data_IF_211496705470
#
_entry.id   IF_211496705470
#
_cell.length_a   1.000
_cell.length_b   1.000
_cell.length_c   1.000
_cell.angle_alpha   90.00
_cell.angle_beta   90.00
_cell.angle_gamma   90.00
#
_symmetry.space_group_name_H-M   'P 1'
#
loop_
_entity.id
_entity.type
_entity.pdbx_description
1 polymer ?
#
# COMPACT_ATOMS: atom_id res chain seq x y z
N UNK A 1 0.69 2.84 -108.26
CA UNK A 1 -0.72 2.54 -107.63
C UNK A 1 -0.99 0.93 -106.56
N UNK A 2 -1.91 1.41 -105.56
CA UNK A 2 -2.72 2.01 -105.59
C UNK A 2 -3.03 1.93 -103.56
N UNK A 3 -3.51 3.03 -103.28
CA UNK A 3 -3.88 3.96 -101.86
C UNK A 3 -4.74 2.94 -100.80
N UNK A 4 -4.38 3.37 -99.87
CA UNK A 4 -5.66 3.13 -98.67
C UNK A 4 -5.95 1.88 -97.85
N UNK A 5 -5.90 1.76 -96.25
CA UNK A 5 -5.80 2.53 -95.16
C UNK A 5 -6.86 1.58 -94.22
N UNK A 6 -6.45 1.69 -92.78
CA UNK A 6 -7.31 1.48 -91.51
C UNK A 6 -6.43 0.69 -90.84
N UNK A 7 -6.31 1.27 -89.63
CA UNK A 7 -5.95 1.80 -88.40
C UNK A 7 -6.69 0.44 -87.46
N UNK A 8 -6.26 0.60 -86.41
CA UNK A 8 -6.09 0.43 -84.91
C UNK A 8 -5.77 -1.07 -84.78
N UNK A 9 -5.72 -2.14 -83.78
CA UNK A 9 -4.88 -1.11 -82.39
C UNK A 9 -3.89 -2.31 -81.56
N UNK A 10 -2.98 -1.93 -81.01
CA UNK A 10 -1.73 -2.19 -80.47
C UNK A 10 -2.41 -2.70 -78.91
N UNK A 11 -2.41 -3.90 -78.31
CA UNK A 11 -2.59 -3.98 -77.01
C UNK A 11 -1.10 -5.18 -76.61
N UNK A 12 -0.46 -4.28 -75.84
CA UNK A 12 0.97 -5.24 -75.25
C UNK A 12 0.38 -5.45 -74.06
N UNK A 13 0.22 -6.61 -73.38
CA UNK A 13 -0.11 -6.56 -71.96
C UNK A 13 1.16 -6.80 -71.67
N UNK A 14 1.32 -5.90 -70.28
CA UNK A 14 2.58 -6.09 -69.63
C UNK A 14 2.74 -7.11 -68.23
N UNK A 15 3.44 -8.28 -67.56
CA UNK A 15 4.01 -8.92 -66.56
C UNK A 15 3.81 -7.45 -65.04
N UNK A 16 2.97 -7.66 -64.58
CA UNK A 16 3.01 -7.27 -63.01
C UNK A 16 3.53 -8.42 -62.14
N UNK A 17 4.85 -8.39 -61.75
CA UNK A 17 5.14 -8.54 -60.47
C UNK A 17 4.47 -7.76 -58.99
N UNK A 18 3.66 -8.67 -58.47
CA UNK A 18 2.88 -8.08 -57.27
C UNK A 18 3.54 -8.39 -55.88
N UNK A 19 4.00 -7.02 -55.76
CA UNK A 19 4.89 -6.94 -54.10
C UNK A 19 4.02 -7.23 -53.03
N UNK A 20 3.50 -8.09 -52.14
CA UNK A 20 2.88 -8.07 -51.30
C UNK A 20 3.56 -7.22 -50.03
N UNK A 21 3.28 -6.25 -49.76
CA UNK A 21 4.04 -5.76 -48.26
C UNK A 21 2.98 -6.36 -47.17
N UNK A 22 3.67 -7.56 -46.29
CA UNK A 22 3.35 -7.51 -45.37
C UNK A 22 2.65 -6.20 -44.24
N UNK A 23 1.64 -5.93 -44.10
CA UNK A 23 1.18 -5.22 -43.26
C UNK A 23 1.30 -5.70 -41.68
N UNK A 24 1.93 -5.24 -41.03
CA UNK A 24 1.94 -5.74 -39.82
C UNK A 24 1.39 -4.90 -39.01
N UNK A 25 0.02 -5.09 -37.99
CA UNK A 25 -0.55 -3.49 -37.25
C UNK A 25 0.02 -3.42 -36.59
N UNK A 26 0.42 -1.94 -36.25
CA UNK A 26 0.99 -0.98 -35.72
C UNK A 26 -0.21 -1.54 -34.05
N UNK A 27 0.48 -1.62 -33.55
CA UNK A 27 -0.38 -1.92 -31.92
C UNK A 27 -0.81 -0.26 -31.72
N UNK A 28 -2.41 0.33 -32.27
CA UNK A 28 -2.62 1.45 -32.40
C UNK A 28 -2.87 1.19 -30.82
N UNK A 29 -2.95 1.97 -29.37
CA UNK A 29 -3.09 2.27 -28.35
C UNK A 29 -5.02 2.23 -28.23
N UNK A 30 -5.52 1.44 -28.05
CA UNK A 30 -6.96 1.42 -27.73
C UNK A 30 -7.67 2.72 -27.55
N UNK A 31 -8.24 3.45 -27.93
CA UNK A 31 -9.03 4.95 -27.14
C UNK A 31 -9.84 4.02 -25.99
N UNK A 32 -9.58 4.75 -25.03
CA UNK A 32 -9.87 4.38 -23.52
C UNK A 32 -11.89 4.02 -23.81
N UNK A 33 -11.99 2.80 -23.11
CA UNK A 33 -13.22 2.44 -23.24
C UNK A 33 -14.73 3.80 -22.44
N UNK A 34 -13.94 3.67 -21.30
CA UNK A 34 -14.34 5.24 -21.04
C UNK A 34 -13.74 6.48 -20.94
N UNK A 35 -14.09 7.65 -20.90
CA UNK A 35 -13.74 8.68 -20.48
C UNK A 35 -14.14 9.45 -19.27
N UNK A 36 -14.98 8.46 -18.48
CA UNK A 36 -14.59 8.70 -17.07
C UNK A 36 -13.66 9.26 -16.56
N UNK A 37 -13.21 9.78 -15.17
CA UNK A 37 -12.14 9.60 -14.43
C UNK A 37 -11.84 8.74 -13.37
N UNK A 38 -10.99 7.82 -13.15
CA UNK A 38 -10.57 7.32 -12.78
C UNK A 38 -9.95 7.58 -11.74
N UNK A 39 -10.73 7.36 -10.29
CA UNK A 39 -10.40 7.70 -8.93
C UNK A 39 -9.51 6.83 -8.27
N UNK A 40 -8.31 7.27 -8.08
CA UNK A 40 -7.83 6.71 -6.89
C UNK A 40 -7.27 6.93 -5.68
N UNK A 41 -7.37 6.36 -5.03
CA UNK A 41 -7.69 7.09 -3.37
C UNK A 41 -6.25 7.22 -2.79
N UNK A 42 -6.10 8.14 -2.06
CA UNK A 42 -4.93 8.42 -1.64
C UNK A 42 -5.21 8.47 0.12
N UNK A 43 -4.18 8.21 0.89
CA UNK A 43 -4.33 8.28 2.23
C UNK A 43 -3.19 8.67 2.58
N UNK A 44 -2.82 8.49 3.99
CA UNK A 44 -2.01 9.21 4.91
C UNK A 44 -0.72 8.28 5.32
N UNK A 45 -0.28 7.77 4.74
CA UNK A 45 1.27 7.65 4.00
C UNK A 45 1.92 7.62 3.14
N UNK A 46 2.94 7.37 2.75
CA UNK A 46 3.86 7.79 1.83
C UNK A 46 3.89 6.43 0.46
N UNK A 47 4.17 4.73 0.94
CA UNK A 47 3.78 3.92 0.37
C UNK A 47 2.61 3.59 -0.53
N UNK A 48 1.50 3.87 -0.17
CA UNK A 48 0.12 3.64 -0.86
C UNK A 48 0.10 5.14 -1.89
N UNK A 49 0.76 6.29 -1.39
CA UNK A 49 0.47 7.71 -2.15
C UNK A 49 1.66 7.71 -3.61
N UNK A 50 2.81 6.85 -3.17
CA UNK A 50 3.78 6.19 -4.36
C UNK A 50 2.73 5.41 -5.47
N UNK A 51 2.62 4.32 -4.90
CA UNK A 51 1.56 2.98 -5.40
C UNK A 51 0.39 3.46 -6.27
N UNK A 52 -0.30 4.42 -5.66
CA UNK A 52 -1.16 5.35 -6.76
C UNK A 52 -0.87 6.00 -7.30
N UNK A 53 0.31 6.85 -7.60
CA UNK A 53 0.81 7.78 -8.29
C UNK A 53 1.43 6.24 -9.73
N UNK A 54 1.80 5.53 -9.18
CA UNK A 54 2.31 4.49 -10.10
C UNK A 54 1.46 3.94 -10.99
N UNK A 55 0.30 3.92 -10.19
CA UNK A 55 -0.52 2.75 -11.44
C UNK A 55 -1.75 3.94 -11.75
N UNK A 56 -1.47 5.25 -11.27
CA UNK A 56 -2.54 6.27 -11.94
C UNK A 56 -1.58 6.71 -13.34
N UNK A 57 -0.20 6.71 -12.63
CA UNK A 57 0.75 7.29 -14.30
C UNK A 57 0.94 5.83 -15.39
N UNK A 58 0.75 4.81 -14.87
CA UNK A 58 0.37 3.97 -16.27
C UNK A 58 -0.97 3.90 -17.01
N UNK A 59 -1.86 4.29 -16.26
CA UNK A 59 -3.42 4.37 -16.91
C UNK A 59 -3.43 6.29 -17.49
N UNK A 60 -2.21 6.78 -17.28
CA UNK A 60 -2.37 7.86 -17.96
C UNK A 60 -1.49 8.02 -19.15
N UNK A 61 -0.97 6.86 -19.20
CA UNK A 61 0.07 6.37 -20.16
C UNK A 61 -0.51 5.95 -21.36
N UNK A 62 -1.44 4.98 -21.06
CA UNK A 62 -2.69 4.29 -21.62
C UNK A 62 -4.08 5.38 -22.42
N UNK A 63 -4.01 6.59 -21.62
CA UNK A 63 -4.97 7.60 -22.10
C UNK A 63 -6.31 7.50 -21.01
N UNK A 64 -6.25 7.29 -19.92
CA UNK A 64 -7.20 7.57 -19.08
C UNK A 64 -7.16 8.96 -18.66
N UNK A 65 -7.79 9.25 -17.99
CA UNK A 65 -7.94 10.72 -17.10
C UNK A 65 -8.08 9.37 -15.63
N UNK A 66 -7.05 10.11 -14.90
CA UNK A 66 -7.00 9.72 -13.07
C UNK A 66 -7.23 10.84 -12.18
N UNK A 67 -7.94 10.44 -11.25
CA UNK A 67 -8.16 11.42 -9.98
C UNK A 67 -7.15 11.05 -8.93
N UNK A 68 -6.84 11.61 -7.67
CA UNK A 68 -6.59 11.38 -6.88
C UNK A 68 -7.09 11.93 -5.26
N UNK A 69 -8.52 11.57 -5.39
CA UNK A 69 -9.12 11.98 -3.71
C UNK A 69 -8.39 11.37 -2.85
N UNK A 70 -8.18 12.11 -2.10
CA UNK A 70 -7.60 11.74 -0.16
C UNK A 70 -9.23 11.55 0.55
N UNK A 71 -9.12 10.22 1.31
CA UNK A 71 -9.63 9.27 1.36
C UNK A 71 -9.51 8.83 2.96
N UNK A 72 -10.38 8.64 4.07
CA UNK A 72 -10.03 7.99 5.04
C UNK A 72 -10.02 6.28 4.51
N UNK A 73 -8.85 5.63 5.46
CA UNK A 73 -8.17 4.35 5.10
C UNK A 73 -9.43 3.67 5.43
N UNK A 74 -10.33 3.31 6.05
CA UNK A 74 -11.11 2.10 6.47
C UNK A 74 -12.24 2.43 5.62
N UNK A 75 -12.83 3.69 6.35
CA UNK A 75 -13.93 4.16 5.68
C UNK A 75 -13.96 4.26 4.11
N UNK A 76 -12.86 4.21 3.53
CA UNK A 76 -12.84 4.53 1.91
C UNK A 76 -13.06 2.58 1.49
N UNK A 77 -12.49 1.62 1.97
CA UNK A 77 -13.72 0.38 1.80
C UNK A 77 -14.80 0.12 1.86
N UNK A 78 -15.27 0.89 3.09
CA UNK A 78 -17.10 0.48 3.16
C UNK A 78 -17.83 1.09 2.75
N UNK A 79 -17.18 2.92 2.43
CA UNK A 79 -18.59 4.03 2.20
C UNK A 79 -17.73 4.28 0.40
N UNK A 80 -16.46 4.60 0.29
CA UNK A 80 -15.79 4.67 -0.91
C UNK A 80 -16.11 4.56 -2.53
N UNK A 81 -15.28 2.92 -2.07
CA UNK A 81 -15.36 1.96 -2.98
C UNK A 81 -16.64 1.34 -3.31
N UNK A 82 -17.22 1.15 -2.16
CA UNK A 82 -18.82 0.35 -1.64
C UNK A 82 -19.75 0.94 -2.72
N UNK A 83 -19.45 2.51 -2.78
CA UNK A 83 -20.25 3.20 -3.56
C UNK A 83 -20.34 3.81 -4.49
N UNK A 84 -18.98 3.36 -5.36
CA UNK A 84 -18.62 3.86 -6.53
C UNK A 84 -17.82 5.66 -6.86
N UNK A 85 -17.42 5.73 -5.31
CA UNK A 85 -17.02 7.21 -5.27
C UNK A 85 -15.36 7.30 -5.11
N UNK A 86 -15.36 6.25 -5.45
CA UNK A 86 -13.76 5.63 -5.44
C UNK A 86 -13.47 5.07 -6.60
N UNK A 87 -12.60 4.04 -7.36
CA UNK A 87 -12.45 3.48 -8.17
C UNK A 87 -11.46 2.46 -7.75
N UNK A 88 -10.34 2.85 -7.05
CA UNK A 88 -9.24 2.21 -6.89
C UNK A 88 -8.56 2.31 -5.51
N UNK A 89 -8.35 1.33 -4.91
CA UNK A 89 -7.00 1.62 -4.10
C UNK A 89 -6.21 0.41 -3.55
N UNK A 90 -5.28 0.29 -2.95
CA UNK A 90 -4.12 -0.10 -3.49
C UNK A 90 -3.56 -0.69 -2.40
N UNK A 91 -3.85 -0.26 -1.18
CA UNK A 91 -2.67 -1.08 0.50
C UNK A 91 -4.31 -0.73 1.47
N UNK A 92 -4.39 -2.35 1.77
CA UNK A 92 -5.39 -2.13 2.43
C UNK A 92 -4.32 -3.59 3.30
N UNK A 93 -4.39 -3.42 4.19
CA UNK A 93 -3.18 -4.32 5.37
C UNK A 93 -4.23 -5.48 6.25
N UNK A 94 -3.82 -6.52 6.14
CA UNK A 94 -4.51 -7.94 7.10
C UNK A 94 -4.17 -7.57 8.55
N UNK A 95 -3.19 -6.73 8.88
CA UNK A 95 -2.46 -6.22 10.08
C UNK A 95 -3.84 -5.46 10.62
N UNK A 96 -4.66 -4.33 10.11
CA UNK A 96 -5.63 -3.37 11.06
C UNK A 96 -6.95 -3.60 9.85
N UNK A 97 -6.32 -3.69 8.26
CA UNK A 97 -8.54 -3.75 8.11
C UNK A 97 -8.69 -4.84 7.56
N UNK A 98 -8.38 -5.65 8.22
CA UNK A 98 -9.32 -7.20 8.13
C UNK A 98 -10.73 -7.06 8.65
N UNK A 99 -11.10 -6.62 9.22
CA UNK A 99 -12.59 -6.15 9.64
C UNK A 99 -13.29 -5.22 8.39
N UNK A 100 -12.85 -4.30 8.13
CA UNK A 100 -13.17 -3.34 7.30
C UNK A 100 -13.40 -3.77 5.77
N UNK A 101 -12.53 -4.58 5.31
CA UNK A 101 -12.15 -5.54 4.15
C UNK A 101 -13.58 -6.69 4.64
N UNK A 102 -13.59 -7.78 5.05
CA UNK A 102 -14.84 -8.35 5.56
C UNK A 102 -16.27 -7.77 5.83
N UNK A 103 -16.48 -7.25 5.87
CA UNK A 103 -17.63 -6.08 5.97
C UNK A 103 -17.92 -5.39 4.16
N UNK A 104 -17.02 -4.45 3.88
CA UNK A 104 -16.59 -4.32 2.27
C UNK A 104 -16.97 -5.88 0.93
N UNK A 105 -16.55 -6.73 1.66
CA UNK A 105 -16.67 -8.09 0.55
C UNK A 105 -17.90 -8.64 0.92
N UNK A 106 -18.61 -8.41 2.15
CA UNK A 106 -19.67 -9.09 2.18
C UNK A 106 -20.77 -8.14 1.37
N UNK A 107 -20.61 -6.76 1.00
CA UNK A 107 -21.29 -6.13 0.16
C UNK A 107 -21.66 -6.27 -1.41
N UNK A 108 -20.73 -7.22 -1.75
CA UNK A 108 -20.49 -7.19 -2.93
C UNK A 108 -20.50 -6.27 -3.94
N UNK A 109 -20.43 -5.41 -3.52
CA UNK A 109 -19.86 -4.15 -4.28
C UNK A 109 -18.61 -3.82 -4.39
N UNK A 110 -17.79 -4.25 -4.36
CA UNK A 110 -16.01 -3.96 -4.44
C UNK A 110 -15.73 -5.45 -4.64
N UNK A 111 -14.41 -5.30 -5.68
CA UNK A 111 -13.88 -6.83 -5.92
C UNK A 111 -11.97 -6.27 -5.10
N UNK A 112 -11.58 -7.52 -4.12
CA UNK A 112 -10.16 -7.88 -3.79
C UNK A 112 -9.63 -8.39 -5.55
N UNK A 113 -8.72 -7.23 -5.86
CA UNK A 113 -7.87 -7.25 -6.58
C UNK A 113 -6.74 -8.26 -6.81
N UNK A 114 -6.34 -8.39 -5.55
CA UNK A 114 -5.01 -9.57 -4.96
C UNK A 114 -3.84 -8.90 -4.10
N UNK A 115 -3.06 -9.61 -4.00
CA UNK A 115 -2.12 -9.17 -2.89
C UNK A 115 -1.30 -8.35 -3.94
N UNK A 116 -0.74 -6.98 -3.44
CA UNK A 116 -0.05 -5.59 -4.31
C UNK A 116 1.54 -6.72 -4.31
N UNK A 117 2.23 -7.96 -3.25
CA UNK A 117 3.22 -8.08 -3.25
C UNK A 117 3.86 -7.85 -2.05
N UNK A 118 4.04 -6.88 -1.28
CA UNK A 118 4.57 -7.28 -0.02
C UNK A 118 4.09 -7.85 1.47
N UNK A 119 4.50 -8.29 2.03
CA UNK A 119 3.82 -8.87 3.40
C UNK A 119 3.81 -7.68 4.53
N UNK A 120 2.45 -7.78 4.82
CA UNK A 120 2.52 -6.61 6.08
C UNK A 120 2.63 -7.20 7.29
N UNK A 121 3.65 -6.15 7.39
CA UNK A 121 3.91 -6.49 9.78
C UNK A 121 4.02 -5.08 10.00
N UNK A 122 2.94 -5.09 11.30
CA UNK A 122 3.25 -3.80 11.94
C UNK A 122 3.36 -4.04 13.54
N UNK A 123 3.50 -3.47 14.09
CA UNK A 123 3.85 -3.92 15.86
C UNK A 123 4.54 -2.73 16.33
N UNK A 124 4.49 -2.79 17.68
CA UNK A 124 5.48 -2.14 18.47
C UNK A 124 6.76 -2.60 18.39
N UNK A 125 7.42 -1.11 18.27
CA UNK A 125 8.87 -1.42 17.90
C UNK A 125 9.78 -0.61 18.84
N UNK A 126 11.09 -1.23 18.88
CA UNK A 126 12.12 0.04 20.05
C UNK A 126 13.29 0.05 19.34
N UNK A 127 14.30 0.83 19.13
CA UNK A 127 15.40 1.17 19.28
C UNK A 127 16.25 0.50 20.07
N UNK A 128 17.35 -0.17 19.24
CA UNK A 128 18.18 -1.57 20.26
C UNK A 128 18.77 -0.97 20.97
N UNK A 129 19.28 0.59 21.29
CA UNK A 129 19.93 1.40 22.27
C UNK A 129 19.20 1.23 23.27
N UNK A 130 17.61 0.74 23.89
CA UNK A 130 16.30 0.67 24.47
C UNK A 130 16.49 -0.35 25.32
N UNK A 131 17.50 -1.41 24.99
CA UNK A 131 17.49 -3.03 25.52
C UNK A 131 18.96 -2.66 27.16
N UNK A 132 19.63 -1.39 26.98
CA UNK A 132 20.63 -0.78 27.82
C UNK A 132 19.32 -0.80 29.04
N UNK A 133 18.27 0.05 28.68
CA UNK A 133 17.57 0.89 29.39
C UNK A 133 16.13 -0.41 30.38
N UNK A 134 16.04 -1.74 29.28
CA UNK A 134 15.62 -2.29 29.38
C UNK A 134 15.75 -3.92 28.67
N UNK A 135 16.89 -4.65 29.60
CA UNK A 135 17.40 -5.54 28.95
C UNK A 135 16.64 -6.76 28.99
N UNK A 136 15.14 -6.66 29.36
CA UNK A 136 14.76 -7.97 29.19
C UNK A 136 13.35 -7.97 27.42
N UNK A 137 13.81 -7.01 27.22
CA UNK A 137 13.23 -6.74 25.46
C UNK A 137 13.75 -7.76 24.62
N UNK A 138 13.45 -8.49 23.25
CA UNK A 138 12.20 -7.99 22.89
C UNK A 138 10.95 -8.85 23.49
N UNK A 139 10.74 -9.39 24.75
CA UNK A 139 9.53 -10.69 25.42
C UNK A 139 9.37 -9.05 26.07
N UNK A 140 7.47 -9.37 25.78
CA UNK A 140 6.55 -8.62 25.93
C UNK A 140 6.60 -8.09 27.32
N UNK A 141 6.77 -9.10 28.30
CA UNK A 141 6.75 -9.40 29.49
C UNK A 141 7.36 -8.71 30.13
N UNK A 142 8.76 -7.76 29.74
CA UNK A 142 9.32 -7.10 30.05
C UNK A 142 8.83 -5.98 30.29
N UNK A 143 7.81 -5.75 29.24
CA UNK A 143 7.43 -4.01 29.68
C UNK A 143 6.20 -3.90 31.02
N UNK A 144 6.56 -5.43 31.40
CA UNK A 144 5.21 -4.75 32.67
C UNK A 144 6.24 -4.62 34.26
N UNK A 145 7.28 -4.97 34.06
CA UNK A 145 8.23 -4.18 34.98
C UNK A 145 8.10 -2.56 34.51
N UNK A 146 8.05 -1.70 36.14
CA UNK A 146 7.41 -0.43 35.90
C UNK A 146 8.80 0.23 35.68
N UNK A 147 10.19 -0.56 36.20
CA UNK A 147 11.40 0.48 35.82
C UNK A 147 11.69 0.21 34.28
N UNK A 148 11.12 -0.79 33.18
CA UNK A 148 11.03 -0.53 32.31
C UNK A 148 10.22 0.15 31.26
N UNK A 149 8.83 0.02 32.11
CA UNK A 149 7.86 1.18 31.44
C UNK A 149 8.57 2.66 32.08
N UNK A 150 8.66 2.94 33.06
CA UNK A 150 9.28 4.00 33.28
C UNK A 150 10.74 4.88 32.64
N UNK A 151 11.43 4.01 31.85
CA UNK A 151 12.38 3.87 31.23
C UNK A 151 11.91 4.60 29.42
N UNK A 152 10.56 4.06 29.32
CA UNK A 152 9.92 4.70 27.91
C UNK A 152 8.92 5.97 28.38
N UNK A 153 9.24 6.30 29.72
CA UNK A 153 7.89 7.30 29.90
C UNK A 153 8.44 8.56 29.42
N UNK A 154 7.49 9.76 29.29
CA UNK A 154 7.78 11.11 29.39
C UNK A 154 7.51 12.00 30.54
N UNK A 155 7.54 12.85 30.26
CA UNK A 155 6.93 14.15 31.90
C UNK A 155 5.78 14.03 31.43
N UNK A 156 4.97 14.01 30.53
CA UNK A 156 3.05 13.73 30.67
C UNK A 156 2.73 12.48 30.53
N UNK A 157 3.28 11.56 30.32
CA UNK A 157 3.05 10.17 31.22
C UNK A 157 3.75 9.90 32.00
N UNK A 158 4.66 10.10 32.63
CA UNK A 158 5.29 9.37 34.30
C UNK A 158 4.30 9.09 35.41
N UNK A 159 4.18 7.90 35.96
CA UNK A 159 4.98 7.04 35.83
C UNK A 159 5.09 5.83 34.70
N UNK A 160 4.26 6.11 34.24
CA UNK A 160 3.71 4.82 32.76
C UNK A 160 4.88 5.28 31.94
N UNK A 161 5.37 4.37 30.73
CA UNK A 161 5.83 4.44 29.33
C UNK A 161 5.28 5.41 28.74
N UNK A 162 5.32 5.75 27.59
CA UNK A 162 4.80 6.35 26.74
C UNK A 162 5.19 5.25 25.74
N UNK A 163 3.56 4.63 24.70
CA UNK A 163 3.80 4.03 23.33
C UNK A 163 3.08 5.18 22.50
N UNK A 164 4.51 5.53 21.73
CA UNK A 164 3.38 6.28 20.58
C UNK A 164 2.77 5.06 19.27
N UNK A 165 1.57 5.35 19.34
CA UNK A 165 0.99 4.63 18.13
C UNK A 165 0.26 5.14 16.86
N UNK A 166 0.37 4.34 15.95
CA UNK A 166 -0.15 4.78 14.38
C UNK A 166 -1.16 5.78 15.04
N UNK A 167 -1.68 6.69 13.23
CA UNK A 167 -2.90 7.46 13.58
C UNK A 167 -4.22 6.94 14.10
N UNK A 168 -5.34 7.55 14.81
CA UNK A 168 -6.45 6.98 15.09
C UNK A 168 -7.22 6.15 14.08
N UNK A 169 -6.99 6.79 12.81
CA UNK A 169 -7.50 6.42 11.81
C UNK A 169 -7.03 5.01 10.96
N UNK A 170 -6.24 4.50 11.38
CA UNK A 170 -5.49 2.96 11.22
C UNK A 170 -6.39 1.92 12.15
N UNK A 171 -6.71 2.02 13.27
CA UNK A 171 -7.15 1.49 13.75
C UNK A 171 -5.91 0.56 15.03
N UNK A 172 -6.20 -0.60 15.21
CA UNK A 172 -4.77 -1.24 15.61
C UNK A 172 -5.14 -1.94 17.10
N UNK A 173 -5.78 -1.30 17.84
CA UNK A 173 -6.17 -2.22 19.16
C UNK A 173 -4.67 -2.16 20.44
N UNK A 174 -3.95 -1.16 20.11
CA UNK A 174 -3.29 -0.26 21.09
C UNK A 174 -3.24 -0.38 22.85
N UNK A 175 -4.69 0.57 22.45
CA UNK A 175 -5.34 0.71 23.50
C UNK A 175 -5.78 -0.42 24.43
N UNK A 176 -6.78 -1.02 23.61
CA UNK A 176 -7.08 -2.58 24.34
C UNK A 176 -6.03 -3.33 24.41
N UNK A 177 -5.31 -3.47 24.01
CA UNK A 177 -3.69 -4.39 23.95
C UNK A 177 -3.38 -4.00 25.54
N UNK A 178 -2.67 -3.06 25.73
CA UNK A 178 -2.16 -1.90 26.16
C UNK A 178 -2.96 -2.63 27.90
N UNK A 179 -4.34 -2.41 27.47
CA UNK A 179 -5.27 -2.44 28.98
C UNK A 179 -5.27 -4.15 28.73
N UNK A 180 -5.75 -4.69 28.19
CA UNK A 180 -5.72 -6.32 28.51
C UNK A 180 -4.56 -7.07 29.30
N UNK A 181 -3.10 -6.71 28.37
CA UNK A 181 -1.97 -6.86 28.88
C UNK A 181 -1.50 -6.24 30.27
N UNK A 182 -2.45 -5.58 30.94
CA UNK A 182 -2.01 -4.97 31.95
C UNK A 182 -0.76 -4.17 31.64
N UNK A 183 -0.38 -3.22 30.94
CA UNK A 183 0.99 -2.75 30.66
C UNK A 183 0.89 -1.43 31.19
N UNK A 184 2.39 -0.97 32.34
CA UNK A 184 1.97 0.42 32.82
C UNK A 184 2.14 1.21 31.79
N UNK A 185 1.58 1.75 30.48
CA UNK A 185 2.18 2.91 29.39
C UNK A 185 0.41 2.82 29.55
N UNK A 186 1.00 4.53 28.79
CA UNK A 186 -0.38 5.05 28.36
C UNK A 186 0.75 5.21 26.86
N UNK A 187 -0.94 5.04 26.08
CA UNK A 187 -1.07 4.92 24.32
C UNK A 187 -1.01 6.45 24.10
N UNK A 188 -0.30 6.90 23.06
CA UNK A 188 -0.83 8.45 22.55
C UNK A 188 -0.28 8.14 20.81
N UNK A 189 -1.51 8.10 20.46
CA UNK A 189 -1.68 8.64 18.73
C UNK A 189 -1.09 9.76 18.49
N UNK A 190 0.12 9.27 17.21
CA UNK A 190 0.39 10.13 16.57
C UNK A 190 -0.77 10.89 15.75
N UNK A 191 -0.32 12.07 14.98
CA UNK A 191 -1.49 13.15 14.32
C UNK A 191 -1.04 12.19 12.79
N UNK A 192 0.07 12.33 12.30
CA UNK A 192 0.12 12.08 11.31
C UNK A 192 1.64 10.72 10.65
N UNK A 193 1.57 9.96 9.82
CA UNK A 193 2.86 9.21 9.52
C UNK A 193 4.32 10.17 9.59
N UNK A 194 4.32 11.32 9.17
CA UNK A 194 5.67 12.03 9.06
C UNK A 194 5.94 12.59 10.91
N UNK A 195 4.45 12.42 11.21
CA UNK A 195 5.26 13.12 12.59
C UNK A 195 5.78 11.83 13.63
N UNK A 196 5.21 10.90 13.11
CA UNK A 196 5.72 10.09 14.26
C UNK A 196 6.86 9.57 13.37
N UNK A 197 7.60 9.76 12.48
CA UNK A 197 8.82 8.85 12.18
C UNK A 197 10.14 10.30 12.31
N UNK A 198 9.69 10.92 12.34
CA UNK A 198 10.01 12.48 12.72
C UNK A 198 10.81 12.59 14.02
N UNK A 199 9.69 12.14 15.14
CA UNK A 199 10.16 11.62 16.26
C UNK A 199 10.96 10.66 16.65
N UNK A 200 10.48 9.29 16.29
CA UNK A 200 11.66 8.32 16.28
C UNK A 200 13.15 8.86 15.06
N UNK A 201 13.03 9.70 14.39
CA UNK A 201 14.59 10.02 13.95
C UNK A 201 15.09 11.23 15.38
N UNK A 202 14.52 11.59 15.41
CA UNK A 202 14.80 12.73 16.64
C UNK A 202 15.34 12.16 17.93
N UNK A 203 14.35 10.77 17.82
CA UNK A 203 14.99 9.80 19.48
C UNK A 203 15.94 9.51 18.97
N UNK A 204 16.11 8.86 17.92
CA UNK A 204 17.80 7.89 17.87
C UNK A 204 18.59 8.96 17.66
N UNK A 205 18.93 10.08 16.98
CA UNK A 205 20.20 10.82 17.20
C UNK A 205 20.18 11.26 18.54
N UNK A 206 19.37 11.59 19.51
CA UNK A 206 19.90 12.00 20.82
C UNK A 206 19.99 10.52 21.78
N UNK A 207 19.54 9.29 21.27
CA UNK A 207 19.36 8.15 22.13
C UNK A 207 18.12 8.20 23.59
N UNK A 208 16.89 8.70 22.83
CA UNK A 208 16.20 9.63 23.94
C UNK A 208 15.35 8.27 23.80
N UNK A 209 14.20 8.04 25.19
CA UNK A 209 13.81 7.11 25.22
C UNK A 209 12.63 7.18 24.32
N UNK A 210 11.81 5.84 23.40
CA UNK A 210 11.11 5.75 22.29
C UNK A 210 10.53 4.03 22.19
N UNK A 211 9.17 3.95 22.08
CA UNK A 211 8.37 2.92 22.00
C UNK A 211 7.20 3.37 21.36
N UNK A 212 7.55 2.97 19.78
CA UNK A 212 5.98 3.09 19.26
C UNK A 212 5.87 2.48 17.81
N UNK A 213 5.17 2.68 17.05
CA UNK A 213 4.19 1.43 16.27
C UNK A 213 5.42 1.95 14.71
N UNK A 214 5.67 0.42 14.30
CA UNK A 214 6.55 0.57 13.17
C UNK A 214 5.53 -0.24 12.00
N UNK A 215 5.67 0.00 11.27
CA UNK A 215 5.11 -0.90 9.58
C UNK A 215 6.23 -1.38 8.67
N UNK A 216 6.01 -2.52 8.47
CA UNK A 216 7.03 -3.35 7.36
C UNK A 216 6.16 -3.52 6.05
N UNK A 217 6.13 -3.37 4.41
CA UNK A 217 7.31 -2.16 4.14
C UNK A 217 7.11 -1.12 5.06
N UNK A 218 8.64 -0.39 5.19
CA UNK A 218 8.92 0.79 5.58
C UNK A 218 10.71 1.11 5.76
N UNK A 219 10.42 2.27 5.43
CA UNK A 219 12.41 2.64 5.07
C UNK A 219 12.83 2.82 6.38
N UNK A 220 11.95 2.97 8.16
CA UNK A 220 12.16 3.16 9.27
C UNK A 220 13.04 2.00 9.52
N UNK A 221 12.79 0.27 9.26
CA UNK A 221 13.15 -1.04 9.71
C UNK A 221 14.63 -1.08 8.78
N UNK A 222 14.94 -0.46 7.98
CA UNK A 222 16.33 -0.31 6.98
C UNK A 222 17.29 0.81 7.63
N UNK A 223 16.81 1.87 8.02
CA UNK A 223 17.74 2.92 8.48
C UNK A 223 18.25 2.63 10.09
N UNK A 224 17.29 2.40 10.73
CA UNK A 224 17.53 2.14 12.29
C UNK A 224 17.33 0.79 12.83
N UNK A 225 18.29 0.77 13.75
CA UNK A 225 18.75 -0.42 14.47
C UNK A 225 17.82 -0.81 15.46
N UNK A 226 16.97 -1.73 15.34
CA UNK A 226 15.89 -2.08 16.66
C UNK A 226 15.00 -3.41 16.19
N UNK A 227 14.14 -3.34 17.05
CA UNK A 227 13.30 -4.91 17.00
C UNK A 227 11.82 -4.42 17.38
N UNK A 228 11.15 -5.63 17.23
CA UNK A 228 9.68 -5.42 17.25
C UNK A 228 9.60 -6.13 18.58
N UNK A 229 8.77 -5.61 19.51
CA UNK A 229 7.92 -6.41 20.90
C UNK A 229 7.28 -7.52 20.35
N UNK A 230 8.25 -8.59 21.26
CA UNK A 230 7.55 -9.97 20.90
C UNK A 230 6.13 -10.04 21.80
N UNK A 231 5.18 -9.85 21.26
CA UNK A 231 3.64 -10.04 22.57
C UNK A 231 3.62 -11.83 21.95
N UNK A 232 2.29 -12.64 22.57
CA UNK A 232 1.75 -13.43 22.46
C UNK A 232 1.49 -13.29 21.02
N UNK A 233 1.64 -14.33 20.35
CA UNK A 233 1.46 -14.87 19.09
C UNK A 233 -0.41 -14.64 18.41
N UNK A 234 -0.29 -13.94 17.47
CA UNK A 234 -1.61 -13.87 16.89
C UNK A 234 -2.45 -15.00 16.11
N UNK A 235 -3.46 -14.58 16.85
CA UNK A 235 -4.68 -15.95 16.11
C UNK A 235 -5.92 -15.37 16.11
N UNK A 236 -7.03 -15.62 15.68
CA UNK A 236 -8.16 -14.87 15.19
C UNK A 236 -8.93 -15.10 16.40
N UNK A 237 -8.54 -16.11 17.41
CA UNK A 237 -9.53 -16.23 18.57
C UNK A 237 -9.17 -15.10 19.49
N UNK A 238 -7.57 -14.85 19.88
CA UNK A 238 -7.49 -13.45 20.50
C UNK A 238 -8.29 -12.38 20.42
N UNK A 239 -8.58 -11.97 18.80
CA UNK A 239 -9.70 -10.58 18.31
C UNK A 239 -10.92 -11.35 18.36
N UNK A 240 -11.00 -12.30 18.70
CA UNK A 240 -13.01 -12.77 18.33
C UNK A 240 -13.07 -13.20 19.92
N UNK A 241 -12.34 -14.03 21.18
CA UNK A 241 -12.95 -14.80 22.18
C UNK A 241 -12.15 -14.15 23.43
N UNK A 242 -12.79 -13.62 24.58
CA UNK A 242 -12.19 -13.06 25.20
C UNK A 242 -11.56 -13.86 26.10
N UNK A 243 -11.82 -14.89 26.25
CA UNK A 243 -11.80 -15.97 27.10
C UNK A 243 -10.01 -17.15 26.26
N UNK A 244 -10.05 -16.81 24.91
CA UNK A 244 -9.22 -17.32 24.60
C UNK A 244 -7.48 -16.92 24.94
N UNK A 245 -6.80 -15.58 25.02
CA UNK A 245 -5.66 -15.07 25.81
C UNK A 245 -5.10 -14.82 26.76
N UNK A 246 -3.43 -14.95 27.28
CA UNK A 246 -3.14 -14.65 28.54
C UNK A 246 -4.52 -13.78 29.53
N UNK A 247 -4.59 -12.90 29.16
CA UNK A 247 -6.61 -12.32 29.80
C UNK A 247 -7.30 -13.18 29.11
N UNK A 248 -8.39 -13.91 30.25
CA UNK A 248 -9.66 -14.50 30.12
C UNK A 248 -10.65 -13.62 30.49
N UNK A 249 -10.21 -12.24 30.57
CA UNK A 249 -11.52 -11.53 30.93
C UNK A 249 -11.40 -10.18 29.48
N UNK A 250 -10.56 -10.75 28.86
CA UNK A 250 -10.47 -9.41 27.30
C UNK A 250 -9.85 -9.80 25.90
N UNK A 251 -10.20 -9.42 25.25
CA UNK A 251 -9.69 -9.43 23.71
C UNK A 251 -8.37 -8.60 23.48
N UNK A 252 -7.80 -9.10 22.19
CA UNK A 252 -6.36 -8.10 21.48
C UNK A 252 -5.08 -8.35 22.75
N UNK A 253 -5.02 -9.48 23.39
CA UNK A 253 -3.67 -9.31 24.17
C UNK A 253 -2.32 -10.19 23.62
N UNK A 254 -2.85 -10.48 22.34
CA UNK A 254 -1.77 -11.22 21.55
C UNK A 254 -0.88 -10.00 20.57
N UNK A 255 -0.77 -9.86 19.90
CA UNK A 255 0.44 -9.37 18.82
C UNK A 255 -0.58 -9.24 17.97
N UNK A 256 -0.26 -8.02 16.56
CA UNK A 256 -1.24 -8.03 15.59
C UNK A 256 -1.18 -9.29 14.29
N UNK A 257 -1.92 -8.85 13.45
CA UNK A 257 -1.87 -10.06 12.54
C UNK A 257 -0.75 -9.48 11.67
N UNK A 258 -0.60 -10.94 10.86
CA UNK A 258 0.37 -10.60 9.85
C UNK A 258 -0.48 -11.15 8.48
N UNK A 259 0.34 -10.47 7.14
CA UNK A 259 -0.24 -10.96 5.91
C UNK A 259 0.14 -10.52 4.83
N UNK A 260 -0.83 -10.29 4.03
CA UNK A 260 -1.00 -9.77 2.71
C UNK A 260 -1.28 -8.12 2.84
N UNK A 261 -0.79 -7.56 1.94
CA UNK A 261 -1.41 -5.97 1.90
C UNK A 261 -2.31 -6.18 0.61
N UNK A 262 -3.71 -5.86 -0.03
CA UNK A 262 -4.50 -6.08 -0.82
C UNK A 262 -4.77 -4.88 -1.67
N UNK A 263 -5.17 -5.33 -2.95
CA UNK A 263 -5.86 -4.09 -3.26
C UNK A 263 -7.15 -3.92 -3.89
N UNK A 264 -7.79 -3.11 -3.74
CA UNK A 264 -9.28 -3.19 -3.74
C UNK A 264 -9.79 -2.30 -4.97
N UNK A 265 -11.33 -2.41 -5.97
CA UNK A 265 -12.01 -1.65 -6.46
C UNK A 265 -13.45 -1.60 -6.60
N UNK A 266 -14.05 -0.62 -6.84
CA UNK A 266 -15.34 -0.87 -6.98
C UNK A 266 -15.45 -2.03 -7.93
N UNK A 267 -16.78 -2.32 -7.54
CA UNK A 267 -17.24 -3.88 -8.96
C UNK A 267 -17.12 -3.36 -9.78
N UNK A 268 -18.11 -2.40 -10.41
CA UNK A 268 -17.99 -2.10 -11.68
C UNK A 268 -17.18 -1.38 -12.86
N UNK A 269 -15.79 -1.47 -11.82
CA UNK A 269 -14.39 -0.80 -12.83
C UNK A 269 -14.13 -1.49 -13.78
N UNK A 270 -14.65 -2.72 -13.42
CA UNK A 270 -14.10 -3.73 -14.87
C UNK A 270 -15.08 -4.00 -15.64
N UNK A 271 -16.47 -3.63 -15.89
CA UNK A 271 -17.33 -3.42 -17.03
C UNK A 271 -16.86 -1.96 -17.83
N UNK A 272 -16.72 -1.34 -16.74
CA UNK A 272 -16.90 0.15 -17.20
C UNK A 272 -15.22 0.68 -17.82
N UNK A 273 -14.00 0.04 -17.26
CA UNK A 273 -12.46 -0.03 -18.07
C UNK A 273 -12.00 -1.21 -17.55
N UNK A 274 -12.23 -1.89 -18.84
CA UNK A 274 -11.80 -3.11 -18.78
C UNK A 274 -10.01 -3.87 -18.67
N UNK A 275 -9.71 -2.64 -19.74
CA UNK A 275 -8.03 -2.63 -19.20
C UNK A 275 -7.40 -2.25 -18.33
N UNK A 276 -8.05 -1.29 -17.71
CA UNK A 276 -7.70 -0.32 -16.42
C UNK A 276 -7.26 -1.56 -15.37
N UNK A 277 -9.15 -1.81 -15.62
CA UNK A 277 -8.92 -2.92 -14.34
C UNK A 277 -7.94 -4.24 -14.58
N UNK A 278 -7.40 -4.76 -15.65
CA UNK A 278 -6.46 -5.46 -15.95
C UNK A 278 -5.10 -5.08 -15.35
N UNK A 279 -4.83 -4.17 -15.68
CA UNK A 279 -3.55 -3.48 -15.25
C UNK A 279 -4.16 -3.48 -13.28
N UNK A 280 -4.62 -2.81 -12.95
CA UNK A 280 -4.78 -2.56 -11.64
C UNK A 280 -4.59 -4.44 -10.50
N UNK A 281 -5.22 -5.05 -11.10
CA UNK A 281 -5.29 -6.92 -10.98
C UNK A 281 -3.99 -6.98 -11.39
N UNK A 282 -3.25 -7.18 -11.96
CA UNK A 282 -1.88 -7.77 -12.36
C UNK A 282 -0.62 -6.76 -11.85
N UNK A 283 -0.77 -5.35 -11.36
CA UNK A 283 -0.09 -4.72 -10.69
C UNK A 283 0.44 -5.21 -9.52
N UNK A 284 1.92 -5.47 -9.26
CA UNK A 284 2.66 -5.83 -8.26
C UNK A 284 3.60 -4.90 -7.81
N UNK A 285 4.18 -4.95 -6.64
CA UNK A 285 5.89 -4.30 -6.53
C UNK A 285 6.42 -5.08 -5.67
N UNK A 286 7.81 -5.36 -5.94
CA UNK A 286 9.06 -5.82 -4.75
C UNK A 286 8.79 -4.42 -3.57
N UNK A 287 9.56 -5.84 -2.28
CA UNK A 287 9.31 -5.13 -1.31
C UNK A 287 10.45 -3.99 -1.25
N UNK A 288 11.15 -4.37 -1.54
CA UNK A 288 12.92 -3.87 -1.38
C UNK A 288 12.80 -2.25 -2.55
N UNK A 289 12.03 -2.85 -3.73
CA UNK A 289 11.90 -1.47 -4.55
C UNK A 289 11.02 -0.66 -3.68
N UNK A 290 9.76 -0.76 -3.23
CA UNK A 290 8.64 -0.20 -2.65
C UNK A 290 9.69 0.68 -1.10
N UNK A 291 10.55 -0.12 -0.28
CA UNK A 291 11.18 0.10 0.95
C UNK A 291 12.02 1.76 0.29
N UNK A 292 12.82 1.41 -0.62
CA UNK A 292 13.83 2.42 -1.49
C UNK A 292 13.08 3.62 -1.53
N UNK A 293 12.13 3.51 -2.48
CA UNK A 293 11.30 4.25 -3.12
C UNK A 293 10.50 5.50 -2.11
N UNK A 294 10.28 4.31 -1.19
CA UNK A 294 9.75 5.37 0.07
C UNK A 294 10.96 6.19 1.12
N UNK A 295 12.16 5.35 0.67
CA UNK A 295 13.08 5.98 1.80
C UNK A 295 13.44 7.59 0.55
N UNK A 296 13.44 7.54 -0.56
CA UNK A 296 14.17 8.38 -1.35
C UNK A 296 13.03 9.39 -1.69
N UNK A 297 11.64 9.51 -0.74
CA UNK A 297 10.39 10.63 -0.66
C UNK A 297 10.53 11.02 0.44
N UNK A 298 10.50 10.31 1.72
CA UNK A 298 10.79 10.38 3.06
C UNK A 298 11.92 11.13 3.76
N UNK A 299 12.87 10.72 3.32
CA UNK A 299 14.43 11.02 3.64
C UNK A 299 15.20 11.72 2.57
N UNK A 300 15.19 11.85 1.13
CA UNK A 300 15.85 12.43 0.35
C UNK A 300 15.16 13.83 0.28
N UNK A 301 13.49 13.64 0.26
CA UNK A 301 12.67 15.14 -0.04
C UNK A 301 12.33 14.92 -1.71
N UNK A 302 12.05 13.49 -2.47
CA UNK A 302 11.76 13.12 -4.05
C UNK A 302 10.30 13.53 -3.61
N UNK A 303 9.79 14.23 -4.92
CA UNK A 303 8.16 14.11 -4.88
C UNK A 303 7.88 12.61 -5.29
N UNK A 304 6.76 11.89 -4.81
CA UNK A 304 6.26 10.78 -4.97
C UNK A 304 5.72 10.85 -6.76
N UNK A 305 5.30 11.75 -7.37
CA UNK A 305 5.09 12.19 -8.60
C UNK A 305 6.49 11.28 -9.27
N UNK A 306 7.84 12.15 -9.08
CA UNK A 306 9.20 11.42 -9.55
C UNK A 306 9.57 10.42 -9.42
N UNK A 307 9.34 10.01 -8.35
CA UNK A 307 9.63 8.48 -7.99
C UNK A 307 9.00 7.51 -8.98
N UNK A 308 7.36 7.88 -9.26
CA UNK A 308 6.72 7.06 -9.64
C UNK A 308 7.27 6.90 -11.33
N UNK A 309 7.41 7.96 -11.55
CA UNK A 309 7.73 8.37 -12.95
C UNK A 309 9.00 7.18 -13.74
N UNK A 310 10.18 7.12 -12.49
CA UNK A 310 11.19 6.96 -13.12
C UNK A 310 10.86 5.24 -13.16
N UNK A 311 10.37 4.91 -12.09
CA UNK A 311 9.78 3.46 -11.51
C UNK A 311 8.82 2.97 -13.18
N UNK A 312 7.68 3.39 -13.43
CA UNK A 312 6.78 3.62 -14.26
C UNK A 312 8.16 3.45 -16.13
N UNK A 313 8.64 4.03 -15.84
CA UNK A 313 9.74 4.19 -17.24
C UNK A 313 10.82 2.82 -17.07
N UNK A 314 11.27 2.33 -16.09
CA UNK A 314 12.17 1.20 -15.81
C UNK A 314 11.32 -0.15 -16.11
N UNK A 315 9.80 -0.33 -15.70
CA UNK A 315 8.90 -1.64 -15.84
C UNK A 315 8.12 -0.95 -17.26
N UNK A 316 8.63 -0.34 -18.35
CA UNK A 316 7.43 -0.32 -19.23
C UNK A 316 7.14 -1.70 -20.54
N UNK A 317 7.99 -2.77 -19.96
CA UNK A 317 7.85 -3.91 -20.91
C UNK A 317 6.46 -4.91 -19.98
N UNK A 318 6.73 -4.65 -18.79
CA UNK A 318 5.85 -5.42 -17.40
C UNK A 318 4.43 -4.90 -17.51
N UNK A 319 4.25 -3.81 -17.76
CA UNK A 319 2.74 -2.61 -17.51
C UNK A 319 2.24 -3.15 -19.02
N UNK A 320 3.06 -2.86 -19.45
CA UNK A 320 2.49 -3.08 -21.38
C UNK A 320 1.79 -4.26 -21.31
N UNK A 321 2.41 -5.47 -20.74
CA UNK A 321 1.86 -6.78 -20.70
C UNK A 321 0.54 -6.85 -20.59
N UNK A 322 0.85 -6.04 -18.91
CA UNK A 322 -0.59 -5.94 -18.41
C UNK A 322 -1.64 -5.55 -18.76
N UNK A 323 -1.67 -4.73 -19.87
CA UNK A 323 -2.86 -4.57 -20.70
C UNK A 323 -3.71 -4.76 -21.51
N UNK A 324 -2.42 -5.73 -21.57
CA UNK A 324 -2.76 -7.17 -23.14
C UNK A 324 -4.37 -8.10 -22.83
#
# INVERSE_FOLDING_TARGET
MSLRSMISRLSMGALTLAAASALTPSAQAAAPESNDPIKIALFDWTSVNLNAKILGGILEKLGYTVEYPTADYLSSLTTGLTNGDLVVALEFWDTTAGEAMKASDATGQTERLGALGPKAKEEWWYPEYMKEKCPGLPNWEALKDPKCAEAFSTAETAPNGRYLGGPVTWEGFDDERAAALKLPFTVIHAGTDAAMFAELDSAYQRKAPIMLWVYSPHWAPAKYKGEWVEFPAYTPECYNDPKWGVNPEAKYDCGKPHGEIWKYSWAGMKDKWPVAYKVAKNYTIDTDELNKMSGEIDLEGKTPEDVAAAWIAAHEADWKAWAE
#
